data_IF_636118458415
#
_entry.id   IF_636118458415
#
_cell.length_a   1.000
_cell.length_b   1.000
_cell.length_c   1.000
_cell.angle_alpha   90.00
_cell.angle_beta   90.00
_cell.angle_gamma   90.00
#
_symmetry.space_group_name_H-M   'P 1'
#
loop_
_entity.id
_entity.type
_entity.pdbx_description
1 polymer ?
#
# COMPACT_ATOMS: atom_id res chain seq x y z
N UNK A 1 -6.52 21.80 4.59
CA UNK A 1 -5.42 21.29 3.70
C UNK A 1 -4.60 20.02 4.24
N UNK A 2 -5.49 18.87 3.76
CA UNK A 2 -4.92 17.28 4.28
C UNK A 2 -3.40 17.47 4.11
N UNK A 3 -2.45 17.45 4.85
CA UNK A 3 -0.92 17.16 4.83
C UNK A 3 -0.72 15.75 4.54
N UNK A 4 -0.13 14.76 3.52
CA UNK A 4 -0.32 13.91 3.07
C UNK A 4 1.21 13.31 3.55
N UNK A 5 1.24 12.90 4.80
CA UNK A 5 2.27 12.56 5.60
C UNK A 5 2.79 10.73 4.70
N UNK A 6 4.30 11.09 3.72
CA UNK A 6 4.69 10.32 3.10
C UNK A 6 4.95 8.97 3.94
N UNK A 7 4.48 8.02 3.56
CA UNK A 7 4.74 6.96 4.63
C UNK A 7 6.08 6.39 4.94
N UNK A 8 7.21 6.79 4.15
CA UNK A 8 8.58 6.85 4.48
C UNK A 8 9.21 7.62 4.99
N UNK A 9 8.40 8.82 5.22
CA UNK A 9 9.49 10.28 6.08
C UNK A 9 9.17 9.92 7.63
N UNK A 10 9.91 10.50 8.25
CA UNK A 10 9.83 10.03 9.58
C UNK A 10 8.77 11.34 10.53
N UNK A 11 8.11 12.18 9.71
CA UNK A 11 7.24 12.76 10.18
C UNK A 11 5.90 12.10 10.95
N UNK A 12 5.94 10.36 10.75
CA UNK A 12 5.12 9.73 11.17
C UNK A 12 5.06 9.57 12.43
N UNK A 13 6.12 10.18 13.56
CA UNK A 13 5.96 10.46 14.86
C UNK A 13 4.89 11.23 15.56
N UNK A 14 4.58 12.29 14.84
CA UNK A 14 3.83 14.06 14.79
C UNK A 14 2.34 13.12 14.59
N UNK A 15 1.63 12.42 14.06
CA UNK A 15 0.29 13.05 14.33
C UNK A 15 -0.50 11.57 15.33
N UNK A 16 0.40 11.08 16.23
CA UNK A 16 -0.52 9.87 17.10
C UNK A 16 -1.42 10.15 18.36
N UNK A 17 -2.29 10.88 18.77
CA UNK A 17 -3.00 11.07 19.81
C UNK A 17 -3.17 9.32 20.81
N UNK A 18 -3.35 8.58 19.80
CA UNK A 18 -3.19 7.00 21.02
C UNK A 18 -1.76 6.83 21.20
N UNK A 19 -1.32 6.87 21.80
CA UNK A 19 0.34 7.06 22.17
C UNK A 19 1.18 5.17 21.76
N UNK A 20 1.52 5.22 20.19
CA UNK A 20 2.13 4.25 20.03
C UNK A 20 3.19 5.21 19.24
N UNK A 21 3.99 5.10 20.00
CA UNK A 21 5.63 5.75 18.93
C UNK A 21 6.14 4.72 17.93
N UNK A 22 5.45 4.79 16.59
CA UNK A 22 6.31 4.34 15.73
C UNK A 22 7.65 4.62 15.84
N UNK A 23 8.28 3.28 15.22
CA UNK A 23 9.73 3.34 15.36
C UNK A 23 10.47 4.18 14.25
N UNK A 24 11.48 4.39 14.10
CA UNK A 24 12.12 5.51 12.89
C UNK A 24 12.58 3.82 12.28
N UNK A 25 12.17 3.40 11.01
CA UNK A 25 12.94 2.63 10.15
C UNK A 25 14.09 3.13 9.48
N UNK A 26 14.93 2.18 9.40
CA UNK A 26 15.79 2.00 8.87
C UNK A 26 15.79 2.00 7.41
N UNK A 27 16.88 2.85 5.97
CA UNK A 27 16.71 2.80 5.21
C UNK A 27 16.35 1.39 4.08
N UNK A 28 17.00 0.54 4.80
CA UNK A 28 16.59 -0.86 4.19
C UNK A 28 15.28 -1.29 4.41
N UNK A 29 14.44 -0.83 5.51
CA UNK A 29 13.12 -1.27 5.60
C UNK A 29 12.46 -0.33 4.94
N UNK A 30 12.29 0.87 4.93
CA UNK A 30 11.78 2.39 3.23
C UNK A 30 12.19 1.95 2.86
N UNK A 31 13.37 0.65 1.82
CA UNK A 31 13.23 0.10 0.55
C UNK A 31 12.31 -0.92 0.29
N UNK A 32 12.23 -1.88 1.14
CA UNK A 32 11.23 -2.63 1.37
C UNK A 32 9.98 -2.27 1.47
N UNK A 33 9.28 -1.31 2.30
CA UNK A 33 8.05 -0.78 2.25
C UNK A 33 7.62 -0.23 0.59
N UNK A 34 8.59 0.38 -0.13
CA UNK A 34 8.67 0.82 -1.26
C UNK A 34 8.30 -0.62 -2.52
N UNK A 35 9.04 -1.12 -2.37
CA UNK A 35 9.37 -2.43 -3.10
C UNK A 35 7.63 -3.31 -2.82
N UNK A 36 7.46 -4.05 -1.57
CA UNK A 36 6.23 -3.98 -1.47
C UNK A 36 5.20 -3.43 -1.86
N UNK A 37 5.12 -1.95 -1.79
CA UNK A 37 3.78 -1.57 -2.77
C UNK A 37 3.86 -1.33 -4.01
N UNK A 38 4.53 -1.23 -4.80
CA UNK A 38 5.15 -0.94 -5.73
C UNK A 38 4.82 -2.13 -6.58
N UNK A 39 5.02 -3.41 -6.41
CA UNK A 39 4.45 -4.98 -6.58
C UNK A 39 3.24 -4.99 -6.54
N UNK A 40 2.68 -4.95 -5.79
CA UNK A 40 1.43 -4.94 -5.55
C UNK A 40 0.49 -3.99 -6.60
N UNK A 41 0.99 -2.67 -7.09
CA UNK A 41 0.51 -1.42 -7.39
C UNK A 41 0.44 -2.20 -9.03
N UNK A 42 2.03 -2.79 -9.34
CA UNK A 42 1.92 -3.21 -10.44
C UNK A 42 1.50 -4.63 -10.65
N UNK A 43 0.98 -5.81 -9.76
CA UNK A 43 0.30 -6.49 -10.40
C UNK A 43 -1.53 -6.15 -10.43
N UNK A 44 -2.08 -4.87 -9.96
CA UNK A 44 -3.61 -4.36 -9.91
C UNK A 44 -3.05 -3.63 -11.63
N UNK A 45 -2.19 -3.28 -11.77
CA UNK A 45 -2.37 -2.78 -13.44
C UNK A 45 -2.19 -3.74 -13.79
N UNK A 46 -2.09 -4.58 -14.14
CA UNK A 46 -2.34 -6.10 -14.84
C UNK A 46 -3.59 -6.49 -14.39
N UNK A 47 -4.19 -6.72 -13.25
CA UNK A 47 -5.79 -6.85 -13.24
C UNK A 47 -6.09 -6.04 -14.44
N UNK A 48 -5.77 -4.27 -14.35
CA UNK A 48 -7.06 -3.48 -15.22
C UNK A 48 -6.70 -3.71 -17.24
N UNK A 49 -5.37 -4.30 -16.91
CA UNK A 49 -4.82 -4.50 -18.69
C UNK A 49 -5.65 -6.03 -18.70
N UNK A 50 -5.78 -7.21 -18.40
CA UNK A 50 -6.57 -8.65 -18.27
C UNK A 50 -7.76 -7.94 -18.71
N UNK A 51 -8.51 -7.71 -17.49
CA UNK A 51 -9.87 -6.94 -17.62
C UNK A 51 -10.75 -5.69 -18.37
N UNK A 52 -9.51 -4.83 -19.20
CA UNK A 52 -9.89 -3.29 -20.12
C UNK A 52 -10.05 -2.95 -19.38
N UNK A 53 -10.05 -2.55 -18.01
CA UNK A 53 -10.82 -1.79 -17.36
C UNK A 53 -9.42 -0.40 -17.07
N UNK A 54 -10.62 1.00 -16.49
CA UNK A 54 -9.42 1.98 -16.72
C UNK A 54 -8.55 1.87 -14.71
N UNK A 55 -7.41 1.57 -15.50
CA UNK A 55 -6.39 1.95 -13.73
C UNK A 55 -6.45 2.53 -12.75
N UNK A 56 -7.36 4.16 -13.63
CA UNK A 56 -7.43 5.25 -12.40
C UNK A 56 -9.01 4.77 -11.85
N UNK A 57 -9.69 4.34 -12.16
CA UNK A 57 -10.77 3.95 -11.42
C UNK A 57 -10.98 2.78 -10.49
N UNK A 58 -12.01 2.32 -9.83
CA UNK A 58 -11.29 0.75 -8.93
C UNK A 58 -13.33 0.06 -9.42
N UNK A 59 -13.07 -0.10 -10.89
CA UNK A 59 -14.00 -0.96 -11.38
C UNK A 59 -12.90 -2.12 -11.57
N UNK A 60 -13.44 -3.74 -11.58
CA UNK A 60 -12.63 -4.61 -12.56
C UNK A 60 -14.25 -5.49 -13.23
N UNK A 61 -13.76 -5.71 -14.07
CA UNK A 61 -14.62 -6.24 -15.51
C UNK A 61 -15.35 -7.16 -14.51
N UNK A 62 -14.83 -8.04 -13.61
CA UNK A 62 -15.52 -9.23 -13.10
C UNK A 62 -15.20 -9.60 -11.47
N UNK A 63 -16.32 -10.28 -11.15
CA UNK A 63 -16.02 -10.47 -9.55
C UNK A 63 -14.64 -11.23 -9.29
N UNK A 64 -14.18 -11.96 -9.81
CA UNK A 64 -12.87 -12.23 -9.62
C UNK A 64 -11.63 -12.02 -9.55
N UNK A 65 -11.92 -10.83 -10.75
CA UNK A 65 -10.82 -9.44 -10.91
C UNK A 65 -11.23 -8.64 -9.66
N UNK A 66 -12.18 -8.26 -8.93
CA UNK A 66 -12.44 -7.59 -7.54
C UNK A 66 -12.04 -8.51 -6.69
N UNK A 67 -12.02 -9.49 -6.27
CA UNK A 67 -11.92 -10.48 -5.47
C UNK A 67 -10.14 -9.99 -5.32
N UNK A 68 -9.47 -10.37 -6.40
CA UNK A 68 -8.06 -10.79 -6.28
C UNK A 68 -7.22 -9.31 -6.00
N UNK A 69 -7.97 -8.07 -6.42
CA UNK A 69 -7.71 -6.76 -6.10
C UNK A 69 -7.65 -6.92 -4.35
N UNK A 70 -8.73 -7.47 -3.59
CA UNK A 70 -8.70 -7.02 -2.36
C UNK A 70 -7.75 -7.95 -1.76
N UNK A 71 -7.76 -9.30 -2.09
CA UNK A 71 -6.31 -9.84 -1.59
C UNK A 71 -5.36 -9.29 -2.14
N UNK A 72 -4.84 -9.01 -3.00
CA UNK A 72 -3.67 -7.78 -3.12
C UNK A 72 -3.58 -6.66 -2.55
N UNK A 73 -4.48 -5.91 -1.88
CA UNK A 73 -4.56 -4.95 -0.92
C UNK A 73 -4.25 -5.28 0.43
N UNK A 74 -5.16 -6.92 0.87
CA UNK A 74 -4.33 -7.20 1.91
C UNK A 74 -3.29 -7.62 2.44
N UNK A 75 -3.02 -8.04 1.30
CA UNK A 75 -1.61 -8.51 1.47
C UNK A 75 -0.42 -7.83 1.76
N UNK A 76 -0.26 -6.61 0.63
CA UNK A 76 0.25 -5.49 0.98
C UNK A 76 0.56 -4.94 1.95
N UNK A 77 -0.72 -4.60 2.37
CA UNK A 77 -1.22 -3.95 3.82
C UNK A 77 -0.68 -4.87 5.00
N UNK A 78 -0.47 -6.18 5.11
CA UNK A 78 0.30 -6.74 5.98
C UNK A 78 1.21 -7.44 5.90
N UNK A 79 2.08 -7.24 5.19
CA UNK A 79 2.99 -7.30 4.76
C UNK A 79 4.20 -6.04 4.96
N UNK A 80 3.53 -4.57 5.15
CA UNK A 80 4.51 -3.36 4.98
C UNK A 80 3.80 -3.40 7.01
N UNK A 81 2.79 -3.97 7.32
CA UNK A 81 2.67 -4.03 8.44
C UNK A 81 3.42 -4.85 9.63
N UNK A 82 4.32 -6.22 9.06
CA UNK A 82 5.14 -6.87 9.44
C UNK A 82 6.75 -5.97 9.18
N UNK A 83 6.94 -5.22 8.02
CA UNK A 83 7.66 -4.47 8.48
C UNK A 83 7.94 -3.20 9.04
N UNK A 84 6.84 -2.50 9.12
CA UNK A 84 6.52 -1.01 9.87
C UNK A 84 6.26 -1.88 11.44
N UNK A 85 5.78 -2.75 12.17
CA UNK A 85 5.53 -3.26 13.32
C UNK A 85 6.79 -2.91 14.36
#
# INVERSE_FOLDING_TARGET
>A
MADRIDSTSDARTHNNSTMRQYRKLTDLEKRQVDQIKAQGHSLLMTLHAVGGTDPTGERMASRDLSLAMTHIEDAVMRAVRHVTK
#
